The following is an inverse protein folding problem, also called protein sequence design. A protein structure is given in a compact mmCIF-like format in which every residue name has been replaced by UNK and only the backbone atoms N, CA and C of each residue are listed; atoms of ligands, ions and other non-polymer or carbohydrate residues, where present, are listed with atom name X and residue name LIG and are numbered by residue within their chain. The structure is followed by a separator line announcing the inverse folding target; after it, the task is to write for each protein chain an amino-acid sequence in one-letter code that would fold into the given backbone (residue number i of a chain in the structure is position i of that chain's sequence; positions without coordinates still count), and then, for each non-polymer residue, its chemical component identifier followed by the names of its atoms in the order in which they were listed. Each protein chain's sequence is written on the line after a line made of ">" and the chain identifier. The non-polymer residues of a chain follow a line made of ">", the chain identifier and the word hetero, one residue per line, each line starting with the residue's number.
data_IF_266727415539
#
_entry.id   IF_266727415539
#
_cell.length_a   1.000
_cell.length_b   1.000
_cell.length_c   1.000
_cell.angle_alpha   90.00
_cell.angle_beta   90.00
_cell.angle_gamma   90.00
#
_symmetry.space_group_name_H-M   'P 1'
#
loop_
_entity.id
_entity.type
_entity.pdbx_description
1 polymer ?
#
# COMPACT_ATOMS: atom_id res chain seq x y z
N UNK A 1 -23.47 40.27 45.30
CA UNK A 1 -22.96 41.42 46.32
C UNK A 1 -22.03 41.05 47.10
N UNK A 2 -20.90 42.07 47.37
CA UNK A 2 -19.34 41.86 48.35
C UNK A 2 -18.79 40.80 48.11
N UNK A 3 -17.77 40.61 48.00
CA UNK A 3 -16.33 41.60 48.39
C UNK A 3 -15.84 41.10 49.68
N UNK A 4 -14.55 40.80 49.85
CA UNK A 4 -13.37 40.81 50.95
C UNK A 4 -12.53 40.53 50.04
N UNK A 5 -11.04 40.58 49.76
CA UNK A 5 -9.73 41.52 50.90
C UNK A 5 -9.69 41.13 52.05
N UNK A 6 -8.49 40.73 52.42
CA UNK A 6 -6.76 41.58 51.97
C UNK A 6 -6.12 40.23 52.84
N UNK A 7 -4.48 40.25 52.53
CA UNK A 7 -3.50 40.49 51.63
C UNK A 7 -2.34 39.77 52.26
N UNK A 8 -1.23 40.01 51.02
CA UNK A 8 0.06 39.85 51.13
C UNK A 8 0.68 39.64 52.32
N UNK A 9 2.01 39.17 51.92
CA UNK A 9 3.15 38.61 52.64
C UNK A 9 4.49 38.93 51.50
N UNK A 10 5.15 39.22 51.99
CA UNK A 10 6.21 39.38 50.48
C UNK A 10 7.69 38.69 51.82
N UNK A 11 8.03 37.81 50.50
CA UNK A 11 9.87 37.22 51.30
C UNK A 11 10.39 37.29 50.24
N UNK A 12 11.82 38.33 50.10
CA UNK A 12 12.53 38.52 48.94
C UNK A 12 14.26 37.49 49.99
N UNK A 13 14.04 36.79 48.73
CA UNK A 13 15.69 35.91 48.79
C UNK A 13 16.50 35.69 47.15
N UNK A 14 17.44 36.58 47.19
CA UNK A 14 18.38 36.93 46.66
C UNK A 14 19.07 35.19 46.75
N UNK A 15 19.26 34.89 45.61
CA UNK A 15 20.12 33.71 45.25
C UNK A 15 20.81 33.79 44.07
N UNK A 16 22.11 34.40 44.02
CA UNK A 16 22.76 34.25 42.37
C UNK A 16 23.49 32.83 42.60
N UNK A 17 22.76 32.55 41.30
CA UNK A 17 23.15 31.09 40.90
C UNK A 17 24.30 31.49 39.70
N UNK A 18 25.53 31.08 39.79
CA UNK A 18 26.09 31.83 38.19
C UNK A 18 25.83 30.86 36.70
N UNK A 19 26.08 31.60 35.67
CA UNK A 19 25.96 31.38 34.49
C UNK A 19 27.45 30.62 33.75
N UNK A 20 27.50 29.38 33.61
CA UNK A 20 28.47 28.39 33.07
C UNK A 20 28.41 28.19 31.96
N UNK A 21 28.93 29.45 30.82
CA UNK A 21 29.05 28.98 29.61
C UNK A 21 29.88 28.02 29.31
N UNK A 22 29.08 26.67 28.74
CA UNK A 22 30.19 25.49 28.34
C UNK A 22 30.51 25.86 26.74
N UNK A 23 31.79 26.92 26.61
CA UNK A 23 31.79 26.55 25.07
C UNK A 23 32.53 25.22 24.58
N UNK A 24 32.15 24.90 22.91
CA UNK A 24 32.89 24.15 22.24
C UNK A 24 31.81 22.70 22.42
N UNK A 25 31.01 22.60 22.03
CA UNK A 25 31.29 20.92 20.89
C UNK A 25 30.26 21.61 19.63
N UNK A 26 31.62 21.17 18.34
CA UNK A 26 31.45 21.52 17.08
C UNK A 26 30.04 20.62 16.89
N UNK A 27 29.05 20.94 16.11
CA UNK A 27 27.95 20.05 15.43
C UNK A 27 28.85 18.93 14.51
N UNK A 28 29.38 17.79 15.22
CA UNK A 28 29.41 16.42 14.09
C UNK A 28 28.13 16.34 13.30
N UNK A 29 27.91 17.04 11.98
CA UNK A 29 26.97 16.78 11.18
C UNK A 29 27.80 15.24 10.28
N UNK A 30 26.31 14.94 10.94
CA UNK A 30 26.95 13.31 10.31
C UNK A 30 26.10 12.94 9.32
N UNK A 31 26.95 13.37 7.82
CA UNK A 31 26.62 13.21 6.62
C UNK A 31 26.06 11.77 6.71
N UNK A 32 24.92 11.65 6.07
CA UNK A 32 24.46 10.44 6.31
C UNK A 32 24.65 10.00 4.71
N UNK A 33 25.02 8.55 4.82
CA UNK A 33 25.83 7.78 3.53
C UNK A 33 24.57 7.93 2.30
N UNK A 34 25.36 8.67 1.07
CA UNK A 34 24.40 8.73 0.06
C UNK A 34 24.87 7.41 -0.65
N UNK A 35 23.22 6.80 -0.29
CA UNK A 35 23.29 5.35 -0.76
C UNK A 35 23.17 5.40 -2.29
N UNK A 36 24.08 5.14 -3.29
CA UNK A 36 24.55 5.21 -4.52
C UNK A 36 22.82 4.52 -5.22
N UNK A 37 22.37 4.86 -5.53
CA UNK A 37 21.16 4.86 -6.32
C UNK A 37 21.64 4.04 -7.91
N UNK A 38 21.99 2.55 -7.48
CA UNK A 38 22.72 2.20 -8.46
C UNK A 38 21.24 2.57 -9.76
N UNK A 39 21.87 3.11 -11.14
CA UNK A 39 21.18 3.84 -12.14
C UNK A 39 20.33 2.31 -13.24
N UNK A 40 19.45 2.17 -12.56
CA UNK A 40 18.07 1.11 -13.25
C UNK A 40 17.80 1.19 -14.20
N UNK A 41 18.26 0.29 -15.14
CA UNK A 41 18.29 0.46 -16.88
C UNK A 41 16.48 0.13 -16.68
N UNK A 42 16.06 -0.92 -16.41
CA UNK A 42 14.56 -1.22 -16.88
C UNK A 42 14.03 -1.48 -15.70
N UNK A 43 12.56 -1.68 -15.56
CA UNK A 43 11.47 -1.94 -14.78
C UNK A 43 11.60 -3.29 -14.38
N UNK A 44 11.88 -4.29 -12.57
CA UNK A 44 11.79 -5.53 -12.52
C UNK A 44 10.52 -5.69 -12.83
N UNK A 45 9.85 -6.72 -13.02
CA UNK A 45 8.75 -7.44 -12.83
C UNK A 45 8.35 -8.39 -12.19
N UNK A 46 7.78 -8.63 -11.18
CA UNK A 46 7.76 -9.82 -10.71
C UNK A 46 6.14 -10.86 -10.79
N UNK A 47 6.49 -11.28 -11.16
CA UNK A 47 5.29 -12.56 -11.75
C UNK A 47 4.57 -13.37 -10.03
N UNK A 48 4.11 -13.11 -9.50
CA UNK A 48 3.97 -13.91 -8.10
C UNK A 48 2.96 -14.72 -8.02
N UNK A 49 3.30 -15.90 -7.54
CA UNK A 49 2.29 -16.91 -7.12
C UNK A 49 2.83 -17.57 -6.28
N UNK A 50 1.72 -17.57 -5.13
CA UNK A 50 2.56 -18.48 -3.65
C UNK A 50 2.57 -19.63 -3.49
N UNK A 51 1.96 -20.44 -4.70
CA UNK A 51 1.64 -21.77 -5.14
C UNK A 51 2.90 -22.57 -5.85
N UNK A 52 2.89 -23.62 -5.75
CA UNK A 52 3.76 -24.92 -6.62
C UNK A 52 2.97 -25.51 -7.67
N UNK A 53 2.99 -25.92 -8.62
CA UNK A 53 1.99 -26.72 -9.66
C UNK A 53 0.91 -27.76 -8.86
N UNK A 54 1.07 -28.16 -8.22
CA UNK A 54 0.32 -29.26 -7.09
C UNK A 54 -0.54 -28.34 -6.40
N UNK A 55 -0.93 -27.13 -6.22
CA UNK A 55 -1.24 -26.40 -4.96
C UNK A 55 -1.00 -26.41 -3.86
N UNK A 56 -0.06 -26.76 -3.63
CA UNK A 56 0.55 -26.95 -2.15
C UNK A 56 1.51 -25.41 -2.26
N UNK A 57 1.64 -24.88 -0.90
CA UNK A 57 2.38 -23.41 -0.63
C UNK A 57 3.96 -24.04 -0.70
N UNK A 58 4.47 -22.52 -1.45
CA UNK A 58 5.79 -22.66 -1.44
C UNK A 58 6.58 -22.26 -0.62
N UNK A 59 7.35 -22.82 0.34
CA UNK A 59 8.67 -23.01 1.56
C UNK A 59 8.11 -21.85 2.39
N UNK A 60 8.47 -21.06 1.43
CA UNK A 60 8.60 -19.08 2.20
C UNK A 60 7.04 -18.31 2.34
N UNK A 61 5.99 -18.91 2.40
CA UNK A 61 4.78 -18.88 2.05
C UNK A 61 3.80 -19.58 3.45
N UNK A 62 3.21 -18.47 4.06
CA UNK A 62 2.50 -19.13 5.65
C UNK A 62 0.74 -18.80 4.95
N UNK A 63 -0.42 -19.46 5.80
CA UNK A 63 -1.91 -19.10 5.67
C UNK A 63 -1.44 -18.27 7.04
N UNK A 64 -2.72 -17.42 7.41
CA UNK A 64 -3.06 -18.05 9.14
C UNK A 64 -3.91 -18.94 9.19
N UNK A 65 -3.97 -18.86 10.53
CA UNK A 65 -4.00 -20.21 11.41
C UNK A 65 -5.70 -20.89 11.42
N UNK A 66 -6.46 -19.87 11.42
CA UNK A 66 -8.20 -19.99 10.55
C UNK A 66 -8.23 -19.57 9.38
N UNK A 67 -9.18 -19.84 8.86
CA UNK A 67 -10.51 -18.94 7.85
C UNK A 67 -10.58 -17.70 9.02
N UNK A 68 -11.04 -16.77 8.31
CA UNK A 68 -11.28 -15.26 8.39
C UNK A 68 -12.76 -15.80 8.36
N UNK A 69 -13.29 -15.17 8.96
CA UNK A 69 -15.10 -15.45 9.13
C UNK A 69 -15.75 -13.98 7.99
N UNK A 70 -15.88 -13.98 7.04
CA UNK A 70 -15.90 -12.96 6.21
C UNK A 70 -16.80 -12.45 6.60
N UNK A 71 -16.90 -10.79 6.10
CA UNK A 71 -17.87 -10.25 7.34
C UNK A 71 -19.31 -10.01 6.61
N UNK A 72 -19.69 -10.98 6.03
CA UNK A 72 -21.35 -12.09 6.18
C UNK A 72 -20.67 -13.27 7.11
N UNK A 73 -21.85 -13.80 7.61
CA UNK A 73 -21.69 -14.94 8.11
C UNK A 73 -22.00 -16.19 7.23
N UNK A 74 -22.49 -15.72 5.78
CA UNK A 74 -22.44 -16.37 4.93
C UNK A 74 -21.64 -16.76 3.15
N UNK A 75 -19.92 -16.47 3.83
CA UNK A 75 -19.14 -16.24 3.17
C UNK A 75 -18.60 -15.08 2.01
N UNK A 76 -17.46 -15.34 1.39
CA UNK A 76 -17.43 -14.52 0.16
C UNK A 76 -18.51 -14.60 -0.87
N UNK A 77 -18.71 -13.60 -1.65
CA UNK A 77 -19.30 -13.67 -2.97
C UNK A 77 -18.67 -13.37 -4.03
N UNK A 78 -17.93 -14.24 -4.93
CA UNK A 78 -17.40 -13.98 -6.28
C UNK A 78 -18.66 -13.44 -7.33
N UNK A 79 -19.50 -13.39 -7.57
CA UNK A 79 -20.49 -14.44 -8.59
C UNK A 79 -20.03 -13.20 -9.55
N UNK A 80 -19.54 -11.57 -9.00
CA UNK A 80 -19.71 -10.95 -10.20
C UNK A 80 -18.37 -11.31 -11.32
N UNK A 81 -17.51 -12.04 -11.21
CA UNK A 81 -16.62 -12.76 -11.67
C UNK A 81 -15.29 -11.41 -12.37
N UNK A 82 -15.48 -10.57 -11.78
CA UNK A 82 -14.80 -9.23 -12.28
C UNK A 82 -13.16 -10.13 -12.37
N UNK A 83 -12.92 -9.41 -14.02
CA UNK A 83 -11.39 -10.31 -14.02
C UNK A 83 -10.41 -9.09 -13.50
N UNK A 84 -9.50 -9.46 -12.31
CA UNK A 84 -8.70 -8.70 -11.81
C UNK A 84 -7.55 -8.43 -12.18
N UNK A 85 -8.14 -6.34 -12.07
CA UNK A 85 -6.74 -5.93 -12.49
C UNK A 85 -5.20 -6.30 -13.30
N UNK A 86 -4.91 -7.25 -12.00
CA UNK A 86 -3.37 -7.39 -11.26
C UNK A 86 -2.75 -8.85 -12.09
N UNK A 87 -4.47 -9.82 -13.27
CA UNK A 87 -3.94 -11.37 -12.62
C UNK A 87 -3.50 -10.91 -14.28
N UNK A 88 -2.18 -12.33 -14.54
CA UNK A 88 -1.50 -12.16 -16.20
C UNK A 88 -2.16 -13.95 -16.91
N UNK A 89 -3.23 -14.44 -15.76
CA UNK A 89 -4.02 -15.46 -16.52
C UNK A 89 -5.25 -15.86 -15.57
N UNK A 90 -5.95 -16.48 -16.35
CA UNK A 90 -7.29 -17.00 -15.70
C UNK A 90 -7.22 -17.51 -14.49
N UNK A 91 -8.48 -17.32 -13.73
CA UNK A 91 -8.64 -18.45 -12.53
C UNK A 91 -7.83 -17.94 -11.50
N UNK A 92 -7.74 -16.52 -11.52
CA UNK A 92 -7.43 -15.23 -10.37
C UNK A 92 -8.34 -15.08 -10.26
N UNK A 93 -9.14 -14.56 -8.40
CA UNK A 93 -9.92 -14.07 -7.84
C UNK A 93 -9.69 -12.84 -7.08
N UNK A 94 -10.69 -12.11 -7.03
CA UNK A 94 -11.19 -10.39 -6.17
C UNK A 94 -12.64 -10.19 -5.99
N UNK A 95 -12.74 -10.30 -4.73
CA UNK A 95 -13.86 -10.56 -4.62
C UNK A 95 -14.20 -9.67 -3.65
N UNK A 96 -15.84 -8.85 -3.64
CA UNK A 96 -16.07 -7.96 -2.99
C UNK A 96 -16.15 -8.76 -1.17
N UNK A 97 -16.44 -8.40 -0.10
CA UNK A 97 -15.54 -6.79 0.24
C UNK A 97 -13.73 -6.50 0.20
N UNK A 98 -13.03 -6.35 -0.49
CA UNK A 98 -11.83 -5.96 -1.10
C UNK A 98 -10.64 -5.62 0.16
N UNK A 99 -11.89 -5.00 1.57
CA UNK A 99 -11.29 -4.30 2.82
C UNK A 99 -10.86 -5.70 4.08
N UNK A 100 -11.13 -7.07 3.33
CA UNK A 100 -10.67 -7.84 4.07
C UNK A 100 -9.33 -8.22 4.05
N UNK A 101 -8.61 -8.05 2.91
CA UNK A 101 -7.39 -8.04 2.49
C UNK A 101 -7.44 -9.18 1.63
N UNK A 102 -8.79 -9.27 0.39
CA UNK A 102 -9.06 -10.26 -0.19
C UNK A 102 -8.51 -9.62 -2.22
N UNK A 103 -7.52 -8.71 -2.14
CA UNK A 103 -7.08 -8.16 -3.22
C UNK A 103 -6.72 -9.06 -4.24
N UNK A 104 -5.81 -10.47 -3.76
CA UNK A 104 -5.72 -11.02 -5.22
C UNK A 104 -5.37 -12.73 -4.51
N UNK A 105 -6.64 -13.18 -4.81
CA UNK A 105 -7.18 -14.72 -4.33
C UNK A 105 -6.70 -15.22 -5.43
N UNK A 106 -6.55 -17.40 -4.50
CA UNK A 106 -6.24 -17.80 -5.64
C UNK A 106 -7.28 -19.05 -5.01
N UNK A 107 -8.02 -20.11 -5.97
CA UNK A 107 -8.74 -21.50 -5.29
C UNK A 107 -7.52 -22.35 -5.47
N UNK A 108 -7.53 -23.27 -4.90
CA UNK A 108 -6.32 -24.55 -3.98
C UNK A 108 -7.43 -26.16 -4.45
N UNK A 109 -7.11 -26.69 -5.07
CA UNK A 109 -7.78 -28.51 -4.61
C UNK A 109 -7.40 -28.60 -3.43
N UNK A 110 -6.52 -28.15 -2.19
CA UNK A 110 -6.39 -28.62 -0.88
C UNK A 110 -6.87 -27.55 -0.38
N UNK A 111 -8.31 -26.66 -0.84
CA UNK A 111 -8.86 -25.66 0.58
C UNK A 111 -9.97 -25.44 -0.30
N UNK A 112 -11.05 -26.47 -0.52
CA UNK A 112 -11.73 -27.22 -1.21
C UNK A 112 -13.53 -26.04 -0.29
N UNK A 113 -14.02 -25.29 -1.14
CA UNK A 113 -14.99 -23.87 -0.58
C UNK A 113 -14.16 -23.12 -0.18
N UNK A 114 -12.85 -22.69 -0.41
CA UNK A 114 -11.76 -21.30 0.22
C UNK A 114 -11.64 -21.36 -1.06
N UNK A 115 -11.02 -19.75 -0.60
CA UNK A 115 -10.22 -18.80 -1.27
C UNK A 115 -8.79 -18.75 -0.48
N UNK A 116 -7.35 -18.18 -0.76
CA UNK A 116 -6.24 -18.35 -0.18
C UNK A 116 -6.16 -16.51 -0.92
N UNK A 117 -6.20 -15.67 -0.12
CA UNK A 117 -6.10 -14.36 -0.56
C UNK A 117 -4.73 -13.69 -0.47
N UNK A 118 -4.31 -12.97 -0.87
CA UNK A 118 -2.99 -12.13 -0.36
C UNK A 118 -3.50 -10.49 -0.73
N UNK A 119 -3.03 -9.95 0.75
CA UNK A 119 -3.57 -8.48 0.79
C UNK A 119 -1.93 -7.80 0.48
N UNK A 120 -0.82 -8.10 0.75
CA UNK A 120 0.29 -7.57 0.12
C UNK A 120 1.49 -8.00 -0.07
N UNK A 121 1.98 -7.97 -1.43
CA UNK A 121 3.22 -8.57 -2.27
C UNK A 121 4.53 -9.11 -0.81
N UNK A 122 4.99 -7.89 0.32
CA UNK A 122 5.67 -8.20 1.01
C UNK A 122 5.12 -8.95 2.14
N UNK A 123 4.18 -9.06 3.03
CA UNK A 123 3.90 -10.02 3.44
C UNK A 123 4.12 -11.08 3.54
N UNK A 124 4.27 -12.23 2.63
CA UNK A 124 4.37 -13.77 2.42
C UNK A 124 3.50 -13.88 3.19
N UNK A 125 1.83 -13.99 3.60
CA UNK A 125 0.93 -14.58 4.14
C UNK A 125 -0.38 -14.64 3.16
N UNK A 126 -0.80 -15.58 3.11
CA UNK A 126 -2.67 -15.42 2.54
C UNK A 126 -3.22 -15.72 3.90
N UNK A 127 -4.51 -15.11 3.94
CA UNK A 127 -5.98 -15.01 4.37
C UNK A 127 -7.06 -16.19 3.69
N UNK A 128 -6.96 -17.13 4.62
CA UNK A 128 -8.30 -18.05 4.39
C UNK A 128 -9.33 -17.41 4.31
N UNK A 129 -10.33 -17.38 3.23
CA UNK A 129 -11.53 -17.12 3.67
C UNK A 129 -12.79 -18.10 2.76
N UNK A 130 -13.84 -18.12 3.67
CA UNK A 130 -14.88 -19.81 2.89
C UNK A 130 -15.48 -18.28 1.55
N UNK A 131 -16.04 -19.42 0.44
CA UNK A 131 -16.78 -18.66 -0.50
C UNK A 131 -18.28 -19.67 -0.89
N UNK A 132 -19.05 -18.97 -1.16
CA UNK A 132 -20.01 -19.15 -1.15
C UNK A 132 -20.78 -19.27 -2.43
N UNK A 133 -19.75 -18.19 -3.19
CA UNK A 133 -20.15 -18.20 -4.71
C UNK A 133 -18.75 -18.31 -5.63
N UNK A 134 -17.88 -19.25 -5.99
CA UNK A 134 -16.95 -18.84 -6.85
C UNK A 134 -17.40 -19.20 -8.65
N UNK A 135 -17.12 -18.27 -9.70
CA UNK A 135 -17.30 -18.49 -10.94
C UNK A 135 -16.34 -19.56 -11.36
N UNK A 136 -17.01 -20.61 -12.42
CA UNK A 136 -16.16 -21.51 -12.62
C UNK A 136 -14.65 -21.50 -13.43
N UNK A 137 -14.33 -20.30 -13.76
CA UNK A 137 -12.67 -19.36 -13.92
C UNK A 137 -13.08 -18.19 -14.18
N UNK A 138 -12.99 -16.92 -13.64
CA UNK A 138 -12.27 -15.86 -13.86
C UNK A 138 -11.68 -15.65 -15.16
N UNK A 139 -11.84 -14.62 -16.17
CA UNK A 139 -10.60 -14.06 -17.03
C UNK A 139 -9.22 -12.98 -16.61
N UNK A 140 -8.66 -13.39 -17.41
CA UNK A 140 -7.35 -12.34 -17.39
C UNK A 140 -7.50 -11.17 -18.39
N UNK A 141 -7.05 -10.11 -18.13
CA UNK A 141 -7.01 -8.49 -19.02
C UNK A 141 -5.91 -8.74 -20.06
N UNK A 142 -6.39 -8.34 -21.09
CA UNK A 142 -5.29 -8.58 -22.24
C UNK A 142 -4.01 -7.60 -21.83
N UNK A 143 -4.29 -6.32 -20.97
CA UNK A 143 -3.34 -5.71 -20.39
C UNK A 143 -3.62 -5.28 -19.21
N UNK A 144 -2.97 -6.26 -18.15
CA UNK A 144 -2.88 -5.69 -16.54
C UNK A 144 -1.82 -5.33 -16.23
N UNK A 145 -2.57 -4.50 -15.15
CA UNK A 145 -2.50 -3.18 -14.45
C UNK A 145 -1.37 -3.97 -13.58
N UNK A 146 -0.02 -3.68 -12.53
CA UNK A 146 0.61 -4.25 -11.40
C UNK A 146 -0.19 -4.01 -9.96
N UNK A 147 -0.58 -5.21 -9.30
CA UNK A 147 -1.03 -4.79 -7.91
C UNK A 147 -0.46 -4.15 -6.98
N UNK A 148 1.18 -4.40 -7.17
CA UNK A 148 2.44 -3.42 -6.03
C UNK A 148 3.18 -2.81 -6.74
N UNK A 149 3.87 -1.74 -6.37
CA UNK A 149 4.86 -1.08 -6.85
C UNK A 149 5.86 -0.70 -6.14
N UNK A 150 7.39 -0.95 -6.00
CA UNK A 150 7.85 -0.32 -5.35
C UNK A 150 9.03 0.30 -5.85
N UNK A 151 9.01 1.84 -5.73
CA UNK A 151 9.45 2.84 -6.29
C UNK A 151 10.95 3.32 -6.37
N UNK A 152 12.07 3.92 -6.91
CA UNK A 152 13.33 3.90 -6.28
C UNK A 152 13.90 4.80 -5.35
N UNK A 153 12.68 5.60 -4.61
CA UNK A 153 13.07 5.62 -3.45
C UNK A 153 12.72 5.03 -2.19
N UNK A 154 12.60 3.86 -2.84
CA UNK A 154 11.72 2.38 -1.37
C UNK A 154 10.36 2.50 -0.79
N UNK A 155 10.03 3.86 -1.37
CA UNK A 155 8.63 3.94 -1.35
C UNK A 155 7.79 2.48 -1.88
N UNK A 156 6.38 1.97 -1.32
CA UNK A 156 5.40 0.71 -1.63
C UNK A 156 4.23 1.41 -1.80
N UNK A 157 3.55 0.91 -2.63
CA UNK A 157 2.27 1.56 -3.24
C UNK A 157 1.60 0.29 -3.71
N UNK A 158 0.18 0.13 -2.86
CA UNK A 158 -0.68 -1.02 -3.32
C UNK A 158 -1.62 -0.59 -4.07
N UNK A 159 -2.09 -0.93 -5.22
CA UNK A 159 -3.47 -0.78 -5.96
C UNK A 159 -4.75 -0.35 -5.51
N UNK A 160 -5.14 0.44 -5.52
CA UNK A 160 -6.70 0.42 -4.97
C UNK A 160 -8.22 -0.43 -5.73
N UNK A 161 -7.90 -1.32 -5.20
CA UNK A 161 -8.89 -2.26 -5.73
C UNK A 161 -10.57 -2.04 -5.33
N UNK A 162 -10.76 -1.45 -5.09
CA UNK A 162 -12.18 -0.86 -4.05
C UNK A 162 -12.41 0.37 -3.09
N UNK A 163 -13.63 1.11 -3.17
CA UNK A 163 -13.77 1.83 -2.65
C UNK A 163 -13.67 3.28 -3.41
N UNK A 164 -14.28 4.41 -2.87
CA UNK A 164 -13.90 5.59 -3.24
C UNK A 164 -12.48 6.15 -3.85
N UNK A 165 -12.05 6.36 -4.78
CA UNK A 165 -10.76 7.11 -5.26
C UNK A 165 -10.58 8.75 -4.90
N UNK A 166 -9.69 9.09 -3.83
CA UNK A 166 -9.57 10.27 -3.58
C UNK A 166 -8.90 11.20 -4.62
N UNK A 167 -9.69 12.21 -4.82
CA UNK A 167 -9.37 13.25 -5.98
C UNK A 167 -8.27 14.37 -5.60
N UNK A 168 -8.76 15.52 -6.76
CA UNK A 168 -8.02 16.45 -6.86
C UNK A 168 -8.38 16.95 -7.44
N UNK A 169 -8.32 18.59 -7.50
CA UNK A 169 -9.05 20.13 -8.75
C UNK A 169 -8.55 19.90 -9.71
N UNK A 170 -7.42 18.92 -10.33
CA UNK A 170 -6.83 18.83 -11.53
C UNK A 170 -7.40 17.79 -12.34
N UNK A 171 -8.37 16.86 -11.57
CA UNK A 171 -9.01 15.85 -12.29
C UNK A 171 -7.69 14.36 -12.31
N UNK A 172 -6.88 14.36 -11.32
CA UNK A 172 -6.22 13.64 -10.79
C UNK A 172 -6.75 12.75 -9.94
N UNK A 173 -6.57 11.29 -10.28
CA UNK A 173 -7.64 10.29 -8.70
C UNK A 173 -6.44 9.28 -8.39
N UNK A 174 -6.47 8.87 -7.00
CA UNK A 174 -5.63 8.41 -6.69
C UNK A 174 -5.50 6.67 -6.95
N UNK A 175 -4.89 6.28 -7.74
CA UNK A 175 -5.21 4.56 -8.16
C UNK A 175 -4.48 3.98 -7.02
N UNK A 176 -3.16 4.09 -6.31
CA UNK A 176 -1.73 3.68 -5.50
C UNK A 176 -2.06 4.13 -4.46
N UNK A 177 -2.44 3.41 -3.40
CA UNK A 177 -1.94 4.34 -1.56
C UNK A 177 -0.85 4.11 -1.36
N UNK A 178 0.05 4.81 -0.42
CA UNK A 178 1.30 4.57 -0.16
C UNK A 178 0.74 3.00 0.99
N UNK A 179 1.78 2.17 0.94
CA UNK A 179 1.64 0.79 2.35
C UNK A 179 2.67 0.50 3.37
N UNK A 180 3.62 1.65 2.92
CA UNK A 180 5.17 1.61 4.24
C UNK A 180 5.30 2.82 4.55
N UNK A 181 6.34 2.91 6.10
CA UNK A 181 6.68 3.68 5.91
C UNK A 181 7.44 5.27 5.60
N UNK A 182 7.91 4.95 4.43
CA UNK A 182 8.59 5.74 3.48
C UNK A 182 7.36 6.68 2.88
N UNK A 183 6.49 6.50 2.21
CA UNK A 183 5.65 7.16 1.76
C UNK A 183 4.43 7.47 2.59
N UNK A 184 4.28 6.93 3.95
CA UNK A 184 3.27 7.31 5.03
C UNK A 184 2.78 8.92 5.09
N UNK A 185 1.74 9.56 5.74
CA UNK A 185 1.02 10.36 6.17
C UNK A 185 1.79 10.72 7.34
N UNK A 186 2.22 9.51 8.21
CA UNK A 186 2.54 9.96 9.47
C UNK A 186 3.79 10.32 9.57
N UNK A 187 4.41 9.95 8.10
CA UNK A 187 6.08 10.31 8.04
C UNK A 187 6.13 11.66 7.35
N UNK A 188 5.47 11.62 6.43
CA UNK A 188 5.20 12.41 5.18
C UNK A 188 4.24 13.88 5.36
N UNK A 189 3.97 13.97 6.73
CA UNK A 189 2.82 15.01 6.85
C UNK A 189 1.21 14.78 5.65
N UNK A 190 1.59 14.21 4.85
CA UNK A 190 0.33 14.51 3.88
C UNK A 190 -0.22 12.69 3.26
N UNK A 191 -1.31 13.25 2.60
CA UNK A 191 -1.80 11.70 1.98
C UNK A 191 -1.32 11.91 0.61
N UNK A 192 -0.22 10.57 0.50
CA UNK A 192 -0.25 10.48 -0.89
C UNK A 192 -0.66 9.24 -2.25
N UNK A 193 -0.87 9.88 -2.61
CA UNK A 193 -1.19 8.62 -3.91
C UNK A 193 -0.13 8.60 -5.09
N UNK A 194 -0.44 7.19 -5.50
CA UNK A 194 0.23 7.66 -7.26
C UNK A 194 -1.39 8.09 -8.02
N UNK A 195 -0.63 8.92 -8.96
CA UNK A 195 -2.15 9.54 -9.84
C UNK A 195 -2.44 9.67 -11.40
N UNK A 196 -3.28 9.20 -11.57
CA UNK A 196 -3.94 9.29 -13.05
C UNK A 196 -5.11 9.99 -13.07
N UNK A 197 -4.65 10.63 -14.34
CA UNK A 197 -5.97 11.39 -15.44
C UNK A 197 -7.20 10.29 -15.79
N UNK A 198 -7.06 9.14 -15.38
CA UNK A 198 -7.80 8.01 -15.94
C UNK A 198 -7.03 6.68 -16.32
N UNK A 199 -7.23 5.40 -16.51
CA UNK A 199 -6.15 4.57 -16.76
C UNK A 199 -5.74 4.30 -15.30
N UNK A 200 -4.45 3.03 -15.90
CA UNK A 200 -3.70 2.84 -14.76
C UNK A 200 -2.75 3.26 -13.93
N UNK A 201 -2.63 4.72 -14.26
CA UNK A 201 -1.22 5.69 -13.64
C UNK A 201 0.15 4.89 -13.75
N UNK A 202 0.53 4.16 -13.90
CA UNK A 202 1.93 3.59 -14.74
C UNK A 202 2.73 3.70 -16.07
N UNK A 203 2.87 5.06 -16.60
CA UNK A 203 3.64 5.25 -18.12
C UNK A 203 4.64 3.69 -17.68
N UNK A 204 4.18 3.16 -19.14
CA UNK A 204 5.03 1.83 -19.41
C UNK A 204 5.60 1.96 -21.04
N UNK A 205 5.64 2.95 -21.24
CA UNK A 205 6.07 3.52 -22.59
C UNK A 205 7.39 2.94 -23.24
N UNK A 206 8.68 2.74 -22.10
CA UNK A 206 10.18 2.82 -21.86
C UNK A 206 9.84 1.54 -21.18
N UNK A 207 11.18 0.92 -21.22
CA UNK A 207 11.47 -0.65 -20.31
C UNK A 207 12.15 0.19 -18.82
N UNK A 208 11.80 1.45 -18.72
CA UNK A 208 12.11 1.63 -17.22
C UNK A 208 10.46 2.87 -17.23
N UNK A 209 9.82 2.16 -16.41
CA UNK A 209 8.64 2.26 -16.19
C UNK A 209 8.86 3.85 -15.40
N UNK A 210 7.07 4.61 -15.37
CA UNK A 210 6.98 5.83 -14.21
C UNK A 210 5.95 6.00 -13.88
N UNK A 211 5.48 6.54 -12.79
CA UNK A 211 4.47 7.23 -11.76
C UNK A 211 4.60 8.57 -11.76
N UNK A 212 3.07 8.71 -11.39
CA UNK A 212 3.40 10.74 -11.01
C UNK A 212 2.72 10.02 -9.44
N UNK A 213 3.42 11.16 -8.47
CA UNK A 213 2.99 11.04 -6.92
C UNK A 213 2.55 11.97 -6.29
N UNK A 214 1.82 12.36 -5.63
CA UNK A 214 0.99 13.53 -5.07
C UNK A 214 -0.01 13.65 -4.12
N UNK A 215 -0.25 14.55 -3.06
CA UNK A 215 -1.40 15.15 -2.51
C UNK A 215 -2.40 13.90 -2.79
N UNK A 216 -3.46 13.85 -1.92
CA UNK A 216 -4.60 13.41 -2.53
C UNK A 216 -5.84 14.16 -1.55
N UNK A 217 -7.07 14.24 -1.69
CA UNK A 217 -8.34 14.58 -0.89
C UNK A 217 -9.45 15.23 -1.30
N UNK A 218 -10.28 15.86 -0.90
CA UNK A 218 -11.69 16.60 -1.42
C UNK A 218 -11.04 16.52 -2.95
N UNK A 219 -12.07 16.01 -3.79
CA UNK A 219 -12.14 17.01 -5.29
C UNK A 219 -11.78 18.22 -5.58
N UNK A 220 -12.26 19.08 -4.66
CA UNK A 220 -11.84 20.54 -5.07
C UNK A 220 -11.09 21.26 -4.57
N UNK A 221 -9.72 20.47 -3.92
CA UNK A 221 -8.65 20.84 -3.12
C UNK A 221 -7.43 21.25 -4.34
N UNK A 222 -6.79 22.62 -4.97
CA UNK A 222 -5.86 22.50 -5.02
C UNK A 222 -4.48 22.10 -4.99
N UNK A 223 -3.63 20.94 -4.88
CA UNK A 223 -2.87 20.55 -4.82
C UNK A 223 -1.95 20.97 -5.59
N UNK A 224 -0.53 21.22 -5.06
CA UNK A 224 1.14 21.28 -6.10
C UNK A 224 1.39 20.20 -7.09
N UNK A 225 1.65 20.73 -8.17
CA UNK A 225 1.88 19.69 -9.47
C UNK A 225 2.49 18.37 -8.88
N UNK A 226 2.54 17.05 -9.45
CA UNK A 226 2.72 15.56 -8.97
C UNK A 226 4.22 15.55 -9.16
N UNK A 227 5.05 14.47 -8.54
CA UNK A 227 6.58 14.87 -8.80
C UNK A 227 6.46 12.78 -9.66
N UNK A 228 7.48 13.15 -10.24
CA UNK A 228 7.44 11.58 -11.47
C UNK A 228 8.51 10.89 -10.36
N UNK A 229 8.49 9.41 -10.90
CA UNK A 229 9.10 8.73 -9.98
C UNK A 229 9.54 7.46 -10.76
N UNK A 230 10.78 6.96 -10.55
CA UNK A 230 10.56 5.62 -11.27
C UNK A 230 10.10 4.10 -10.56
N UNK A 231 9.23 3.31 -11.46
CA UNK A 231 9.26 2.14 -10.80
C UNK A 231 10.71 0.78 -10.75
N UNK A 232 10.74 0.64 -9.20
CA UNK A 232 11.77 -0.06 -9.53
C UNK A 232 11.37 -1.62 -9.08
N UNK A 233 10.53 -1.89 -9.19
CA UNK A 233 9.64 -3.04 -8.75
C UNK A 233 8.22 -2.94 -9.17
N UNK A 234 7.88 -3.86 -9.97
CA UNK A 234 6.24 -3.61 -10.07
C UNK A 234 5.61 -5.58 -10.23
N UNK A 235 4.64 -5.94 -9.17
CA UNK A 235 4.17 -6.73 -8.67
C UNK A 235 2.75 -7.29 -9.76
N UNK A 236 2.96 -8.20 -10.57
CA UNK A 236 1.30 -9.45 -11.10
C UNK A 236 1.45 -10.20 -10.33
N UNK A 237 0.03 -11.17 -10.52
CA UNK A 237 -0.55 -11.93 -10.00
C UNK A 237 -0.69 -12.80 -11.03
N UNK A 238 -0.31 -14.35 -10.83
CA UNK A 238 -0.24 -15.57 -11.15
C UNK A 238 -1.24 -16.81 -10.62
N UNK A 239 -1.71 -17.27 -11.42
CA UNK A 239 -1.91 -18.54 -11.06
C UNK A 239 -0.93 -19.43 -11.29
N UNK A 240 -0.92 -20.74 -11.00
CA UNK A 240 0.46 -21.65 -11.51
C UNK A 240 0.05 -22.97 -10.40
N UNK A 241 -1.27 -23.42 -10.49
CA UNK A 241 -1.91 -24.54 -10.03
C UNK A 241 -2.15 -25.10 -11.39
N UNK A 242 -2.36 -26.26 -11.61
CA UNK A 242 -3.13 -27.26 -12.54
C UNK A 242 -3.93 -27.98 -12.41
#
# INVERSE_FOLDING_TARGET
>A
MSTLKRSVALTATTGLAALSFTLGNPLSASAAPIETQAKQKATKIVALSPFRPSGALKKAWQTDARPRDSASENGLDCSDGSSPAWALNDGMYQCPPSLLGADACWSSPKYVGQLLCLESPWSRSLNHHQVRVLPAKSKALKRPQPLALELTDGSQWLLKTSGTRSGRKDGLLGIYTCVNKVCSEKTTGKNLAVLSAGGHGVNRSKPLWSVRVGEVGDGDVAYPAPKRYKVKKAWFIHNNIK
#
